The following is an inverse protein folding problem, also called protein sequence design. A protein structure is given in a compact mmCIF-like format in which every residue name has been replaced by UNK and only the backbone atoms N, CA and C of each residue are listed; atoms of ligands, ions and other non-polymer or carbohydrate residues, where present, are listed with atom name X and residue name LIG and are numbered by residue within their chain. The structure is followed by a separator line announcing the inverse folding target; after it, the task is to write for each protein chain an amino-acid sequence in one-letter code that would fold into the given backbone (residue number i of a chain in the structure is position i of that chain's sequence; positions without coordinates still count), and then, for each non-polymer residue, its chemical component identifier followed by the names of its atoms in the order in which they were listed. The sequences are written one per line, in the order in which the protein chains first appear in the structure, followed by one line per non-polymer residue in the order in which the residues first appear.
data_IF_241061713335
#
_entry.id   IF_241061713335
#
_cell.length_a   1.000
_cell.length_b   1.000
_cell.length_c   1.000
_cell.angle_alpha   90.00
_cell.angle_beta   90.00
_cell.angle_gamma   90.00
#
_symmetry.space_group_name_H-M   'P 1'
#
loop_
_entity.id
_entity.type
_entity.pdbx_description
1 polymer ?
#
# COMPACT_ATOMS: atom_id res chain seq x y z
N UNK A 1 6.90 -9.67 22.18
CA UNK A 1 5.28 -10.83 22.84
C UNK A 1 5.18 -11.83 21.64
N UNK A 2 5.53 -12.26 21.04
CA UNK A 2 4.39 -13.55 19.86
C UNK A 2 3.11 -13.68 20.60
N UNK A 3 2.00 -13.43 20.69
CA UNK A 3 0.89 -14.12 20.79
C UNK A 3 0.33 -15.22 19.65
N UNK A 4 0.46 -16.36 19.77
CA UNK A 4 0.07 -17.06 18.93
C UNK A 4 -1.17 -17.34 18.65
N UNK A 5 -2.00 -16.61 19.49
CA UNK A 5 -3.64 -16.31 19.24
C UNK A 5 -4.16 -15.77 18.22
N UNK A 6 -3.46 -14.18 17.86
CA UNK A 6 -3.76 -13.77 16.71
C UNK A 6 -3.63 -13.90 15.09
N UNK A 7 -2.53 -14.91 15.21
CA UNK A 7 -1.67 -15.45 13.96
C UNK A 7 -2.93 -16.65 13.74
N UNK A 8 -3.42 -17.43 14.52
CA UNK A 8 -4.19 -18.77 14.10
C UNK A 8 -5.63 -18.13 13.85
N UNK A 9 -6.24 -17.03 14.51
CA UNK A 9 -7.37 -16.37 14.90
C UNK A 9 -7.55 -15.25 12.85
N UNK A 10 -6.51 -15.31 12.68
CA UNK A 10 -6.67 -14.55 11.29
C UNK A 10 -6.42 -15.27 9.97
N UNK A 11 -5.99 -16.31 10.31
CA UNK A 11 -5.71 -18.07 9.54
C UNK A 11 -6.94 -18.52 9.43
N UNK A 12 -8.10 -18.52 10.67
CA UNK A 12 -9.42 -19.18 10.38
C UNK A 12 -10.13 -18.45 9.92
N UNK A 13 -9.96 -16.61 10.04
CA UNK A 13 -10.86 -15.98 9.04
C UNK A 13 -10.58 -16.17 7.92
N UNK A 14 -9.60 -15.96 7.53
CA UNK A 14 -9.30 -16.18 5.69
C UNK A 14 -10.28 -17.47 4.80
N UNK A 15 -10.20 -18.13 6.08
CA UNK A 15 -10.88 -19.46 5.69
C UNK A 15 -12.52 -18.79 5.22
N UNK A 16 -13.31 -18.47 5.86
CA UNK A 16 -14.53 -18.27 5.83
C UNK A 16 -15.15 -17.59 4.86
N UNK A 17 -16.45 -17.91 4.20
CA UNK A 17 -17.26 -17.33 2.80
C UNK A 17 -17.28 -15.88 3.13
N UNK A 18 -16.87 -15.18 2.00
CA UNK A 18 -16.60 -13.62 2.04
C UNK A 18 -17.95 -12.54 3.31
N UNK A 19 -18.68 -12.87 2.68
CA UNK A 19 -19.76 -12.41 4.12
C UNK A 19 -19.67 -12.26 5.47
N UNK A 20 -18.76 -13.63 5.91
CA UNK A 20 -18.41 -13.70 7.23
C UNK A 20 -17.08 -13.02 7.55
N UNK A 21 -16.45 -13.16 6.59
CA UNK A 21 -14.75 -11.99 6.67
C UNK A 21 -15.30 -10.79 6.60
N UNK A 22 -16.68 -10.51 6.15
CA UNK A 22 -16.75 -8.75 5.84
C UNK A 22 -17.32 -8.45 7.39
N UNK A 23 -18.34 -8.93 7.96
CA UNK A 23 -19.09 -9.27 9.23
C UNK A 23 -17.60 -8.65 10.16
N UNK A 24 -17.02 -9.48 10.27
CA UNK A 24 -15.81 -9.32 11.24
C UNK A 24 -15.06 -8.41 10.90
N UNK A 25 -14.69 -7.39 9.79
CA UNK A 25 -13.78 -6.69 9.63
C UNK A 25 -14.39 -5.34 10.07
N UNK A 26 -15.97 -5.49 10.20
CA UNK A 26 -16.85 -4.14 10.34
C UNK A 26 -16.83 -4.08 11.98
N UNK A 27 -16.69 -5.21 12.12
CA UNK A 27 -16.34 -5.27 13.87
C UNK A 27 -15.66 -5.02 14.20
N UNK A 28 -14.18 -5.41 13.75
CA UNK A 28 -12.78 -4.84 14.28
C UNK A 28 -12.62 -3.25 13.86
N UNK A 29 -13.33 -2.51 13.04
CA UNK A 29 -13.26 -1.59 12.83
C UNK A 29 -13.91 0.12 13.76
N UNK A 30 -14.45 -0.73 14.84
CA UNK A 30 -14.44 -0.47 16.04
C UNK A 30 -13.48 0.24 17.15
N UNK A 31 -12.80 -0.39 16.74
CA UNK A 31 -11.45 0.04 17.74
C UNK A 31 -10.17 0.34 16.61
N UNK A 32 -10.45 0.95 15.44
CA UNK A 32 -9.70 1.49 14.69
C UNK A 32 -9.54 3.18 15.81
N UNK A 33 -8.53 3.58 15.02
CA UNK A 33 -8.13 5.03 16.32
C UNK A 33 -8.69 6.08 15.04
N UNK A 34 -9.57 7.15 15.21
CA UNK A 34 -10.25 7.69 13.93
C UNK A 34 -9.96 8.74 14.57
N UNK A 35 -8.36 9.34 14.34
CA UNK A 35 -7.43 10.78 14.48
C UNK A 35 -7.98 11.92 13.42
N UNK A 36 -9.49 11.93 13.40
CA UNK A 36 -9.63 13.44 13.08
C UNK A 36 -9.67 14.50 14.01
N UNK A 37 -8.73 15.43 13.91
CA UNK A 37 -8.59 16.64 14.65
C UNK A 37 -9.17 17.34 14.64
N UNK A 38 -10.06 18.12 15.35
CA UNK A 38 -10.82 19.13 15.48
C UNK A 38 -11.04 19.95 14.57
N UNK A 39 -9.78 20.20 13.61
CA UNK A 39 -9.44 21.59 12.93
C UNK A 39 -10.01 20.66 11.29
N UNK A 40 -9.47 19.21 11.50
CA UNK A 40 -10.56 18.74 10.19
C UNK A 40 -11.74 18.49 10.36
N UNK A 41 -12.24 18.02 11.21
CA UNK A 41 -13.72 17.92 11.31
C UNK A 41 -14.37 19.08 11.08
N UNK A 42 -14.30 21.10 11.18
CA UNK A 42 -15.14 21.72 10.74
C UNK A 42 -14.33 22.22 9.52
N UNK A 43 -13.22 22.07 8.80
CA UNK A 43 -12.73 22.41 7.78
C UNK A 43 -13.76 20.79 6.68
N UNK A 44 -14.07 20.37 7.01
CA UNK A 44 -15.18 19.20 6.88
C UNK A 44 -16.48 19.18 6.23
N UNK A 45 -16.97 20.16 7.61
CA UNK A 45 -18.22 20.33 7.42
C UNK A 45 -18.39 21.72 6.68
N UNK A 46 -17.48 22.77 7.00
CA UNK A 46 -17.55 23.66 5.37
C UNK A 46 -17.63 23.31 4.50
N UNK A 47 -17.13 22.47 3.87
CA UNK A 47 -16.85 21.45 2.35
C UNK A 47 -18.25 20.70 2.35
N UNK A 48 -18.91 20.52 3.23
CA UNK A 48 -20.32 19.54 3.30
C UNK A 48 -21.60 20.67 3.00
N UNK A 49 -20.99 22.42 2.96
CA UNK A 49 -21.88 22.94 3.32
C UNK A 49 -22.26 23.44 1.25
N UNK A 50 -21.30 22.55 0.53
CA UNK A 50 -21.79 22.86 -1.03
C UNK A 50 -22.70 21.85 -1.43
N UNK A 51 -24.04 22.12 -1.83
CA UNK A 51 -25.41 20.65 -2.12
C UNK A 51 -24.11 19.74 -3.32
N UNK A 52 -23.43 19.61 -4.15
CA UNK A 52 -22.94 18.90 -4.96
C UNK A 52 -21.90 18.06 -4.25
N UNK A 53 -20.65 18.80 -2.88
CA UNK A 53 -20.27 18.35 -2.59
C UNK A 53 -20.87 17.01 -1.53
N UNK A 54 -22.02 17.50 -0.58
CA UNK A 54 -23.07 17.10 0.35
C UNK A 54 -23.55 15.68 -0.89
N UNK A 55 -23.73 15.73 -1.70
CA UNK A 55 -24.82 15.36 -2.69
C UNK A 55 -23.82 13.67 -3.38
N UNK A 56 -22.39 14.10 -3.69
CA UNK A 56 -21.01 12.94 -3.20
C UNK A 56 -20.97 12.63 -2.36
N UNK A 57 -20.95 13.19 -1.30
CA UNK A 57 -21.12 12.00 -0.20
C UNK A 57 -21.41 11.55 0.27
N UNK A 58 -23.04 11.82 0.13
CA UNK A 58 -24.16 11.05 -0.15
C UNK A 58 -24.12 9.52 -0.65
N UNK A 59 -24.02 9.85 -1.88
CA UNK A 59 -23.27 8.96 -3.06
C UNK A 59 -22.55 7.87 -2.61
N UNK A 60 -21.67 8.18 -2.02
CA UNK A 60 -20.37 7.37 -1.84
C UNK A 60 -20.20 6.67 -0.87
N UNK A 61 -21.42 7.16 0.62
CA UNK A 61 -21.25 6.39 1.74
C UNK A 61 -22.77 5.76 1.66
N UNK A 62 -23.49 5.65 0.55
CA UNK A 62 -24.58 5.12 0.96
C UNK A 62 -25.06 4.08 -0.68
N UNK A 63 -24.20 4.38 -1.29
CA UNK A 63 -24.15 3.79 -2.90
C UNK A 63 -23.20 2.23 -2.91
N UNK A 64 -23.78 1.74 -3.63
CA UNK A 64 -23.10 0.50 -3.80
C UNK A 64 -21.82 0.62 -4.11
N UNK A 65 -21.52 0.90 -5.15
CA UNK A 65 -20.53 0.86 -6.33
C UNK A 65 -19.68 2.27 -6.71
N UNK A 66 -20.44 3.81 -6.14
CA UNK A 66 -20.08 4.71 -6.80
C UNK A 66 -20.56 5.02 -8.00
N UNK A 67 -21.35 4.27 -8.92
CA UNK A 67 -21.68 4.38 -9.85
C UNK A 67 -22.82 5.48 -10.00
N UNK A 68 -23.66 6.01 -8.83
CA UNK A 68 -24.65 7.24 -8.11
C UNK A 68 -23.64 8.20 -8.40
N UNK A 69 -22.19 8.69 -7.02
CA UNK A 69 -21.65 8.94 -7.62
C UNK A 69 -21.19 9.90 -8.50
N UNK A 70 -20.75 8.89 -9.39
CA UNK A 70 -19.93 9.44 -10.49
C UNK A 70 -21.40 9.70 -11.85
N UNK A 71 -22.14 9.40 -11.84
CA UNK A 71 -23.50 9.89 -12.30
C UNK A 71 -23.86 11.40 -11.71
N UNK A 72 -23.85 11.78 -10.63
CA UNK A 72 -24.31 12.75 -10.09
C UNK A 72 -23.28 14.09 -10.67
N UNK A 73 -22.08 13.44 -10.37
CA UNK A 73 -20.63 14.41 -10.83
C UNK A 73 -20.84 14.54 -12.44
N UNK A 74 -21.30 13.59 -13.09
CA UNK A 74 -21.15 13.85 -14.54
C UNK A 74 -22.92 14.67 -15.21
N UNK A 75 -23.37 14.49 -14.15
CA UNK A 75 -24.70 15.44 -14.49
C UNK A 75 -24.13 17.10 -14.25
N UNK A 76 -23.69 17.19 -12.91
CA UNK A 76 -23.49 18.45 -12.66
C UNK A 76 -22.12 19.02 -13.38
N UNK A 77 -21.34 18.06 -14.32
CA UNK A 77 -20.40 18.63 -15.13
C UNK A 77 -21.11 19.32 -16.50
N UNK A 78 -22.58 18.32 -16.63
CA UNK A 78 -22.74 18.79 -17.98
C UNK A 78 -23.95 19.71 -17.60
N UNK A 79 -24.12 20.26 -17.04
CA UNK A 79 -25.08 21.45 -16.27
C UNK A 79 -24.27 22.75 -15.84
N UNK A 80 -22.93 22.53 -16.19
CA UNK A 80 -21.23 23.46 -15.61
C UNK A 80 -21.53 24.19 -14.50
N UNK A 81 -21.76 23.16 -13.59
CA UNK A 81 -22.15 23.36 -12.12
C UNK A 81 -20.82 23.16 -11.40
N UNK A 82 -19.76 22.23 -12.24
CA UNK A 82 -18.41 22.06 -11.67
C UNK A 82 -17.65 22.92 -12.23
N UNK A 83 -18.16 23.82 -13.70
CA UNK A 83 -17.07 24.92 -13.63
C UNK A 83 -16.82 26.16 -12.71
N UNK A 84 -17.05 26.36 -12.01
CA UNK A 84 -16.65 27.28 -10.53
C UNK A 84 -15.95 26.72 -9.84
N UNK A 85 -15.77 25.51 -9.75
CA UNK A 85 -14.69 24.49 -8.92
C UNK A 85 -13.12 24.38 -9.50
N UNK A 86 -12.44 25.54 -9.40
CA UNK A 86 -10.88 25.27 -9.49
C UNK A 86 -10.18 23.95 -9.35
N UNK A 87 -10.51 23.34 -8.10
CA UNK A 87 -9.85 22.14 -7.79
C UNK A 87 -10.42 21.00 -8.89
N UNK A 88 -11.64 20.65 -9.39
CA UNK A 88 -12.29 20.22 -10.20
C UNK A 88 -11.46 20.44 -11.67
N UNK A 89 -11.55 21.66 -12.14
CA UNK A 89 -10.85 21.81 -13.26
C UNK A 89 -9.40 21.49 -13.11
N UNK A 90 -8.48 21.45 -12.64
CA UNK A 90 -7.36 21.37 -11.97
C UNK A 90 -6.61 20.25 -12.01
N UNK A 91 -7.69 19.15 -11.49
CA UNK A 91 -7.55 17.90 -11.99
C UNK A 91 -8.24 17.33 -13.60
N UNK A 92 -8.97 17.92 -14.10
CA UNK A 92 -9.61 17.11 -15.66
C UNK A 92 -8.50 17.69 -16.08
N UNK A 93 -7.48 19.11 -16.12
CA UNK A 93 -6.77 19.38 -17.11
C UNK A 93 -5.62 18.54 -17.03
N UNK A 94 -5.01 17.71 -16.20
CA UNK A 94 -3.73 17.15 -15.50
C UNK A 94 -4.29 15.68 -16.34
N UNK A 95 -5.47 14.99 -16.05
CA UNK A 95 -6.29 13.83 -16.72
C UNK A 95 -6.24 14.19 -18.43
N UNK A 96 -6.55 15.44 -18.94
CA UNK A 96 -6.70 15.60 -20.10
C UNK A 96 -5.05 15.82 -20.91
N UNK A 97 -4.14 16.31 -20.33
CA UNK A 97 -2.92 16.24 -20.52
C UNK A 97 -2.24 14.50 -20.56
N UNK A 98 -2.63 14.07 -19.46
CA UNK A 98 -2.02 12.67 -19.51
C UNK A 98 -2.50 11.99 -20.73
N UNK A 99 -3.52 12.11 -21.40
CA UNK A 99 -4.57 11.65 -22.24
C UNK A 99 -3.77 11.87 -23.64
N UNK A 100 -3.37 13.40 -23.73
CA UNK A 100 -2.72 13.22 -24.32
C UNK A 100 -1.53 13.32 -25.13
N UNK A 101 -0.30 13.14 -24.03
CA UNK A 101 0.69 12.58 -24.08
C UNK A 101 0.70 11.06 -24.18
N UNK A 102 -0.41 10.56 -23.32
CA UNK A 102 -0.16 8.90 -23.59
C UNK A 102 -0.53 8.70 -25.62
N UNK A 103 -1.63 9.32 -25.94
CA UNK A 103 -1.65 9.57 -27.36
C UNK A 103 -0.39 9.91 -28.47
N UNK A 104 0.18 11.08 -28.08
CA UNK A 104 1.56 11.51 -28.88
C UNK A 104 2.95 10.78 -29.05
N UNK A 105 2.86 10.95 -30.29
CA UNK A 105 3.80 9.85 -30.94
C UNK A 105 5.63 10.00 -30.51
N UNK A 106 5.46 11.51 -29.75
CA UNK A 106 6.85 11.36 -29.28
C UNK A 106 7.19 11.14 -28.14
N UNK A 107 8.49 10.40 -28.03
CA UNK A 107 9.08 9.65 -27.19
C UNK A 107 9.24 10.61 -25.75
N UNK A 108 9.36 11.59 -25.83
CA UNK A 108 9.97 12.23 -24.64
C UNK A 108 8.70 13.05 -23.89
N UNK A 109 7.16 13.26 -24.80
CA UNK A 109 6.08 14.01 -23.66
C UNK A 109 5.93 12.80 -22.42
N UNK A 110 6.37 11.84 -22.31
CA UNK A 110 5.91 11.13 -21.28
C UNK A 110 6.74 11.89 -19.80
N UNK A 111 7.59 12.95 -19.95
CA UNK A 111 8.59 13.15 -18.89
C UNK A 111 7.99 14.95 -18.61
N UNK A 112 8.29 15.43 -17.49
CA UNK A 112 8.11 16.47 -17.31
C UNK A 112 6.64 16.94 -16.74
N UNK A 113 6.04 16.04 -16.50
CA UNK A 113 4.79 16.47 -15.59
C UNK A 113 4.97 17.16 -14.59
N UNK A 114 4.13 18.72 -14.53
CA UNK A 114 4.44 19.21 -13.30
C UNK A 114 3.04 19.13 -12.66
N UNK A 115 2.84 18.82 -11.61
CA UNK A 115 0.90 18.92 -10.79
C UNK A 115 0.92 19.85 -9.97
N UNK A 116 -0.41 20.52 -10.22
CA UNK A 116 -0.93 21.69 -9.42
C UNK A 116 -1.12 21.06 -8.16
N UNK A 117 -0.97 22.36 -7.05
CA UNK A 117 -0.97 21.61 -5.65
C UNK A 117 -2.86 21.38 -6.16
N UNK A 118 -3.39 21.38 -6.52
CA UNK A 118 -4.95 20.98 -6.29
C UNK A 118 -5.09 19.67 -6.31
N UNK A 119 -4.46 19.23 -7.69
CA UNK A 119 -4.17 17.76 -7.69
C UNK A 119 -3.28 16.99 -6.76
N UNK A 120 -2.07 17.71 -6.58
CA UNK A 120 -1.55 16.95 -5.42
C UNK A 120 -2.14 16.57 -3.92
N UNK A 121 -2.91 17.64 -3.69
CA UNK A 121 -3.53 17.59 -2.63
C UNK A 121 -4.87 16.54 -2.87
N UNK A 122 -5.26 16.86 -3.79
CA UNK A 122 -6.63 15.17 -4.16
C UNK A 122 -6.17 14.21 -4.07
N UNK A 123 -4.77 14.03 -4.64
CA UNK A 123 -4.56 12.66 -4.71
C UNK A 123 -3.84 12.43 -2.93
N UNK A 124 -3.21 13.25 -2.18
CA UNK A 124 -2.90 13.05 -0.84
C UNK A 124 -4.35 12.49 -0.41
N UNK A 125 -5.50 13.14 -0.53
CA UNK A 125 -6.85 12.76 0.10
C UNK A 125 -7.34 11.38 -0.14
N UNK A 126 -7.02 11.20 -1.30
CA UNK A 126 -7.65 9.79 -1.92
C UNK A 126 -6.35 8.96 -1.13
N UNK A 127 -4.83 9.07 -0.71
CA UNK A 127 -4.41 8.14 -0.35
C UNK A 127 -4.24 8.66 0.98
N UNK A 128 -5.01 9.53 1.75
CA UNK A 128 -5.37 8.95 3.06
C UNK A 128 -6.86 8.35 3.55
N UNK A 129 -7.65 8.32 2.42
CA UNK A 129 -8.95 7.45 2.26
C UNK A 129 -8.81 6.60 2.23
N UNK A 130 -7.64 5.86 1.21
CA UNK A 130 -7.08 4.46 1.58
C UNK A 130 -6.55 4.27 2.50
N UNK A 131 -7.02 5.21 3.95
CA UNK A 131 -7.13 3.88 5.43
C UNK A 131 -7.81 2.64 4.97
N UNK A 132 -8.05 2.24 3.53
CA UNK A 132 -8.48 0.58 3.80
C UNK A 132 -7.59 0.05 4.75
N UNK A 133 -8.69 -1.11 5.40
CA UNK A 133 -8.19 -2.28 5.70
C UNK A 133 -7.05 -3.18 5.18
N UNK A 134 -7.26 -3.02 3.72
CA UNK A 134 -6.49 -3.15 2.67
C UNK A 134 -4.91 -2.80 2.75
N UNK A 135 -4.99 -1.44 2.91
CA UNK A 135 -3.60 -1.07 3.52
C UNK A 135 -2.67 -1.68 3.53
N UNK A 136 -1.23 -1.92 3.09
CA UNK A 136 0.20 -2.26 3.44
C UNK A 136 0.49 -1.64 5.02
N UNK A 137 -0.22 -2.38 6.08
CA UNK A 137 -0.25 -2.08 7.85
C UNK A 137 0.90 -2.26 8.42
N UNK A 138 1.62 -3.21 7.27
CA UNK A 138 2.67 -4.19 7.78
C UNK A 138 4.17 -3.84 7.20
N UNK A 139 5.05 -3.50 6.95
CA UNK A 139 5.80 -3.75 5.97
C UNK A 139 6.68 -4.85 5.98
N UNK A 140 6.34 -5.50 6.61
CA UNK A 140 7.22 -7.26 6.43
C UNK A 140 6.45 -8.33 5.87
N UNK A 141 7.11 -9.10 4.83
CA UNK A 141 6.37 -10.01 4.20
C UNK A 141 5.79 -11.27 5.10
N UNK A 142 4.69 -10.60 5.51
CA UNK A 142 3.88 -11.30 6.23
C UNK A 142 2.81 -12.39 5.60
N UNK A 143 1.85 -12.80 6.25
CA UNK A 143 0.69 -13.96 5.59
C UNK A 143 -0.19 -13.46 4.98
N UNK A 144 -0.76 -12.27 6.13
CA UNK A 144 -1.59 -10.94 6.03
C UNK A 144 -1.58 -10.36 4.68
N UNK A 145 -0.49 -10.22 4.24
CA UNK A 145 -0.13 -8.95 2.99
C UNK A 145 -0.37 -9.65 1.84
N UNK A 146 -0.11 -11.00 2.17
CA UNK A 146 -0.27 -11.77 0.59
C UNK A 146 -1.88 -12.19 0.83
N UNK A 147 -2.36 -12.15 1.93
CA UNK A 147 -4.39 -12.59 1.93
C UNK A 147 -4.90 -11.40 1.39
N UNK A 148 -4.41 -9.81 1.48
CA UNK A 148 -4.73 -8.84 1.05
C UNK A 148 -4.50 -8.52 -0.64
N UNK A 149 -3.40 -9.37 -1.04
CA UNK A 149 -3.60 -9.40 -2.38
C UNK A 149 -4.50 -10.03 -2.91
N UNK A 150 -4.05 -11.46 -2.29
CA UNK A 150 -5.38 -12.30 -2.86
C UNK A 150 -7.02 -11.61 -2.95
N UNK A 151 -6.94 -11.55 -2.16
CA UNK A 151 -8.43 -10.97 -1.93
C UNK A 151 -9.37 -9.57 -3.13
N UNK A 152 -7.62 -8.96 -3.33
CA UNK A 152 -7.76 -8.49 -4.39
C UNK A 152 -8.16 -8.65 -5.46
N UNK A 153 -7.20 -10.07 -6.27
CA UNK A 153 -7.25 -10.73 -7.24
C UNK A 153 -8.74 -10.90 -7.16
N UNK A 154 -9.44 -11.33 -5.79
CA UNK A 154 -10.52 -12.88 -6.12
C UNK A 154 -11.75 -10.93 -6.51
N UNK A 155 -11.65 -9.82 -5.70
CA UNK A 155 -12.86 -8.88 -6.14
C UNK A 155 -12.21 -8.34 -7.51
N UNK A 156 -11.38 -8.65 -8.14
CA UNK A 156 -11.31 -8.08 -9.37
C UNK A 156 -11.56 -9.53 -10.42
N UNK A 157 -11.86 -10.68 -10.03
CA UNK A 157 -11.86 -11.97 -10.81
C UNK A 157 -11.11 -12.64 -11.42
N UNK A 158 -9.80 -12.12 -10.97
CA UNK A 158 -8.47 -12.51 -11.47
C UNK A 158 -8.51 -13.68 -10.82
N UNK A 159 -8.35 -15.14 -12.10
CA UNK A 159 -7.78 -16.35 -11.64
C UNK A 159 -6.69 -16.58 -12.32
N UNK A 160 -6.11 -16.03 -12.71
CA UNK A 160 -4.62 -16.54 -13.68
C UNK A 160 -3.69 -16.19 -12.53
N UNK A 161 -2.55 -17.30 -13.40
CA UNK A 161 -1.14 -16.88 -12.09
C UNK A 161 -0.29 -15.61 -12.02
N UNK A 162 0.16 -15.54 -11.51
CA UNK A 162 0.69 -14.23 -11.12
C UNK A 162 2.17 -14.87 -11.53
N UNK A 163 2.82 -13.33 -12.20
CA UNK A 163 4.64 -13.23 -11.40
C UNK A 163 4.76 -12.39 -10.13
N UNK A 164 6.06 -12.76 -9.79
CA UNK A 164 6.53 -11.70 -8.81
C UNK A 164 7.75 -11.32 -8.87
N UNK A 165 7.97 -9.89 -9.04
CA UNK A 165 9.05 -9.49 -9.19
C UNK A 165 9.69 -8.90 -7.89
N UNK A 166 11.05 -9.03 -7.43
CA UNK A 166 11.49 -8.04 -6.64
C UNK A 166 12.43 -7.59 -6.81
N UNK A 167 12.82 -5.84 -6.94
CA UNK A 167 13.79 -5.02 -6.73
C UNK A 167 14.24 -4.23 -5.38
N UNK A 168 15.35 -3.60 -5.48
CA UNK A 168 15.79 -2.53 -4.52
C UNK A 168 16.05 -1.41 -5.18
N UNK A 169 14.93 -1.13 -3.95
CA UNK A 169 14.89 0.52 -4.75
C UNK A 169 16.03 1.30 -2.99
N UNK A 170 17.19 1.98 -3.61
CA UNK A 170 17.87 3.17 -2.95
C UNK A 170 17.09 4.30 -2.36
N UNK A 171 17.33 4.25 -1.02
CA UNK A 171 16.61 5.30 -0.33
C UNK A 171 17.40 6.17 0.27
N UNK A 172 17.26 7.15 0.71
CA UNK A 172 17.87 8.31 1.85
C UNK A 172 18.15 7.95 3.00
N UNK A 173 19.24 6.96 3.55
CA UNK A 173 19.25 6.99 5.11
C UNK A 173 18.75 7.83 5.82
N UNK A 174 17.52 7.62 6.27
CA UNK A 174 16.91 8.48 7.40
C UNK A 174 16.08 7.51 8.50
N UNK A 175 15.97 7.99 9.76
CA UNK A 175 14.96 7.32 10.75
C UNK A 175 14.17 8.01 10.96
N UNK A 176 12.62 7.94 10.87
CA UNK A 176 11.41 8.62 11.34
C UNK A 176 10.47 7.73 12.13
N UNK A 177 9.92 8.64 12.77
CA UNK A 177 9.25 8.20 13.83
C UNK A 177 7.72 7.49 13.90
N UNK A 178 6.80 6.72 13.31
CA UNK A 178 5.57 6.40 12.87
C UNK A 178 4.74 6.09 13.96
N UNK A 179 3.58 6.43 14.05
CA UNK A 179 1.99 6.19 14.93
C UNK A 179 1.83 5.15 13.91
N UNK A 180 1.43 5.52 12.35
CA UNK A 180 0.77 4.54 11.63
C UNK A 180 1.21 3.08 11.43
N UNK A 181 2.47 2.63 12.32
CA UNK A 181 2.77 1.59 12.83
C UNK A 181 2.96 0.69 13.65
N UNK A 182 2.43 1.25 14.85
CA UNK A 182 1.70 0.54 15.97
C UNK A 182 3.19 1.83 16.90
N UNK A 183 3.54 3.18 16.50
CA UNK A 183 4.57 3.80 17.05
C UNK A 183 6.09 3.10 17.15
N UNK A 184 6.67 2.53 15.70
CA UNK A 184 8.05 2.61 15.72
C UNK A 184 8.66 3.49 15.18
N UNK A 185 9.89 2.97 15.18
CA UNK A 185 11.48 3.90 14.56
C UNK A 185 11.27 2.90 13.18
N UNK A 186 10.96 3.61 12.12
CA UNK A 186 11.23 3.06 10.44
C UNK A 186 12.41 3.67 10.45
N UNK A 187 12.73 2.73 9.13
CA UNK A 187 14.44 3.22 8.56
C UNK A 187 15.49 2.64 9.04
N UNK A 188 15.05 1.20 10.11
CA UNK A 188 16.27 0.38 10.48
C UNK A 188 15.90 -0.93 9.56
N UNK A 189 17.20 -1.74 9.52
CA UNK A 189 17.09 -3.04 9.12
C UNK A 189 16.60 -4.14 10.54
N UNK A 190 16.80 -3.23 11.60
CA UNK A 190 16.15 -4.48 12.96
C UNK A 190 15.17 -4.32 13.15
N UNK A 191 14.91 -6.03 12.85
CA UNK A 191 13.50 -6.15 13.51
C UNK A 191 12.69 -4.77 13.85
N UNK A 192 10.96 -5.27 14.04
CA UNK A 192 10.49 -4.52 14.24
C UNK A 192 10.39 -4.08 15.90
N UNK A 193 10.21 -5.23 16.69
CA UNK A 193 9.98 -5.46 17.80
C UNK A 193 11.67 -4.85 18.60
N UNK A 194 12.66 -5.08 17.54
CA UNK A 194 13.89 -3.79 18.30
C UNK A 194 13.33 -2.39 18.30
N UNK A 195 12.59 -1.91 17.23
CA UNK A 195 12.25 -0.62 16.46
C UNK A 195 10.98 0.22 17.39
N UNK A 196 10.62 -0.83 18.49
CA UNK A 196 8.56 -0.20 18.98
C UNK A 196 9.50 0.31 20.10
N UNK A 197 8.32 1.53 20.15
CA UNK A 197 8.18 3.07 21.21
C UNK A 197 7.23 2.95 21.72
N UNK A 198 7.28 2.34 23.09
CA UNK A 198 6.01 2.66 24.20
C UNK A 198 5.74 4.03 25.03
N UNK A 199 7.18 4.55 25.16
CA UNK A 199 7.08 6.24 25.92
C UNK A 199 8.01 7.34 24.61
N UNK A 200 8.09 7.62 25.22
CA UNK A 200 8.67 9.34 24.33
C UNK A 200 10.24 9.55 24.82
N UNK A 201 10.32 8.55 25.68
CA UNK A 201 12.12 8.32 26.26
C UNK A 201 12.93 6.91 25.36
N UNK A 202 11.62 6.45 24.75
CA UNK A 202 12.51 5.29 24.59
C UNK A 202 13.31 5.66 23.13
N UNK A 203 12.28 6.91 22.36
CA UNK A 203 12.70 7.01 21.09
C UNK A 203 14.20 7.22 20.89
N UNK A 204 14.87 7.83 21.74
CA UNK A 204 16.58 8.05 22.04
C UNK A 204 17.04 6.98 22.27
N UNK A 205 16.65 5.74 23.19
CA UNK A 205 17.46 4.92 22.99
C UNK A 205 16.89 3.92 21.73
N UNK A 206 15.95 3.62 21.43
CA UNK A 206 15.80 2.97 19.63
C UNK A 206 16.68 3.80 19.06
N UNK A 207 16.77 5.17 18.97
CA UNK A 207 17.68 5.43 17.60
C UNK A 207 19.28 5.43 18.35
N UNK A 208 19.30 5.65 18.97
CA UNK A 208 21.09 5.29 19.52
C UNK A 208 21.51 3.42 19.48
N UNK A 209 20.41 2.68 19.56
CA UNK A 209 20.24 1.29 18.89
C UNK A 209 20.42 0.77 17.63
N UNK A 210 19.88 1.75 16.81
CA UNK A 210 20.33 1.44 15.56
C UNK A 210 21.84 1.94 14.97
N UNK A 211 21.66 2.81 15.25
CA UNK A 211 23.00 4.06 15.38
C UNK A 211 24.10 3.03 16.00
N UNK A 212 24.20 2.61 17.21
CA UNK A 212 25.86 1.46 17.43
C UNK A 212 25.64 0.28 16.27
N UNK A 213 23.87 -0.21 16.48
CA UNK A 213 24.26 -1.53 15.54
C UNK A 213 24.63 -1.48 13.98
N UNK A 214 25.02 -0.26 13.45
CA UNK A 214 25.12 0.22 12.27
C UNK A 214 23.81 0.02 11.40
N UNK A 215 22.70 -0.18 11.84
CA UNK A 215 21.52 -0.84 11.02
C UNK A 215 20.58 0.16 10.48
N UNK A 216 21.25 1.04 10.00
CA UNK A 216 20.59 2.53 9.06
C UNK A 216 19.77 1.47 7.83
N UNK A 217 18.94 1.98 7.30
CA UNK A 217 18.52 0.98 5.79
C UNK A 217 19.19 1.88 4.92
N UNK A 218 19.60 1.47 3.49
CA UNK A 218 19.77 2.13 2.52
C UNK A 218 19.50 1.52 0.95
N UNK A 219 18.12 0.75 1.91
CA UNK A 219 17.43 0.75 0.15
C UNK A 219 16.27 -0.01 0.93
N UNK A 220 15.62 -0.30 -0.22
CA UNK A 220 14.27 -1.33 0.24
C UNK A 220 13.92 -2.19 -0.71
N UNK A 221 13.91 -3.59 -0.05
CA UNK A 221 13.33 -4.35 -1.26
C UNK A 221 11.48 -4.67 -1.14
N UNK A 222 11.17 -4.48 -2.44
CA UNK A 222 9.81 -4.71 -2.60
C UNK A 222 9.41 -5.44 -3.56
N UNK A 223 8.76 -6.82 -2.76
CA UNK A 223 7.99 -7.92 -3.82
C UNK A 223 6.65 -7.37 -4.04
N UNK A 224 6.76 -7.60 -5.18
CA UNK A 224 5.30 -6.96 -5.86
C UNK A 224 5.10 -7.50 -7.03
N UNK A 225 3.42 -7.95 -7.55
CA UNK A 225 2.67 -8.84 -8.28
C UNK A 225 2.81 -7.28 -9.31
N UNK A 226 3.49 -7.29 -10.57
CA UNK A 226 2.83 -6.53 -11.58
C UNK A 226 1.53 -7.02 -12.36
N UNK A 227 0.98 -6.07 -11.98
CA UNK A 227 -0.35 -5.35 -13.02
C UNK A 227 -0.05 -4.04 -12.75
N UNK A 228 -1.38 -3.82 -13.76
CA UNK A 228 -1.54 -2.09 -13.64
C UNK A 228 -2.82 -1.67 -12.64
N UNK A 229 -2.55 -1.36 -12.02
CA UNK A 229 -1.29 -1.01 -11.08
C UNK A 229 -0.85 -1.91 -10.33
N UNK A 230 0.57 -1.50 -10.22
CA UNK A 230 1.73 -2.98 -9.37
C UNK A 230 1.51 -2.76 -7.93
N UNK A 231 0.92 -4.02 -7.22
CA UNK A 231 0.78 -4.47 -6.26
C UNK A 231 2.15 -4.80 -5.33
N UNK A 232 2.52 -3.68 -4.25
CA UNK A 232 3.58 -3.70 -3.32
C UNK A 232 2.52 -4.73 -2.28
N UNK A 233 3.41 -6.10 -2.28
CA UNK A 233 3.47 -7.07 -1.03
C UNK A 233 3.87 -6.51 0.12
N UNK A 234 5.40 -6.35 0.26
CA UNK A 234 5.86 -6.07 1.43
C UNK A 234 7.30 -4.73 1.01
N UNK A 235 7.55 -3.82 2.44
CA UNK A 235 8.63 -2.81 2.49
C UNK A 235 9.74 -3.19 3.09
N UNK A 236 10.80 -4.36 2.52
CA UNK A 236 11.45 -4.93 3.43
C UNK A 236 13.09 -3.66 3.56
N UNK A 237 13.45 -3.47 4.59
CA UNK A 237 14.30 -2.44 5.21
C UNK A 237 15.74 -3.06 4.68
N UNK A 238 16.74 -2.67 4.20
CA UNK A 238 17.98 -3.40 3.62
C UNK A 238 19.50 -2.17 3.68
N UNK A 239 20.20 -3.07 3.99
CA UNK A 239 21.20 -1.80 4.11
C UNK A 239 22.38 -2.34 2.74
N UNK A 240 21.88 -3.00 1.66
CA UNK A 240 22.28 -3.65 0.62
C UNK A 240 22.79 -4.48 0.99
N UNK A 241 23.35 -5.68 1.63
CA UNK A 241 24.28 -6.39 2.05
C UNK A 241 22.79 -7.98 2.22
N UNK A 242 21.34 -8.03 1.52
CA UNK A 242 21.31 -9.01 1.40
C UNK A 242 22.16 -10.46 0.45
N UNK A 243 22.08 -11.12 1.21
CA UNK A 243 22.59 -12.45 0.52
C UNK A 243 21.59 -13.32 -0.02
N UNK A 244 22.54 -14.22 -1.01
CA UNK A 244 21.18 -14.98 -2.05
C UNK A 244 20.60 -15.46 -1.15
N UNK A 245 20.93 -16.30 0.23
CA UNK A 245 20.84 -17.38 0.77
C UNK A 245 19.32 -16.36 1.58
N UNK A 246 19.56 -15.11 1.92
CA UNK A 246 17.91 -14.48 2.71
C UNK A 246 16.98 -14.08 1.69
N UNK A 247 17.54 -13.55 0.04
CA UNK A 247 16.56 -13.54 -0.55
C UNK A 247 16.07 -14.62 -0.91
N UNK A 248 16.65 -16.28 -1.28
CA UNK A 248 15.93 -17.32 -1.74
C UNK A 248 14.99 -17.58 -0.24
N UNK A 249 15.28 -17.45 0.74
CA UNK A 249 14.63 -17.76 2.18
C UNK A 249 13.21 -16.97 1.77
N UNK A 250 13.25 -15.52 1.41
CA UNK A 250 12.36 -14.87 1.65
C UNK A 250 11.20 -15.65 0.09
N UNK A 251 11.92 -15.56 -1.03
CA UNK A 251 11.08 -16.22 -2.29
C UNK A 251 10.21 -17.54 -1.66
N UNK A 252 10.85 -18.50 -1.04
CA UNK A 252 9.94 -19.53 -0.31
C UNK A 252 9.07 -19.63 0.86
N UNK A 253 9.40 -18.41 1.47
CA UNK A 253 7.99 -17.56 2.49
C UNK A 253 7.06 -17.26 1.59
N UNK A 254 7.46 -16.38 0.50
CA UNK A 254 6.15 -15.70 -0.33
C UNK A 254 5.73 -17.05 -0.98
N UNK A 255 6.28 -18.01 -1.32
CA UNK A 255 5.61 -19.33 -2.17
C UNK A 255 4.83 -20.14 -1.35
N UNK A 256 5.39 -20.50 0.09
CA UNK A 256 4.85 -20.87 1.47
C UNK A 256 3.05 -20.16 0.97
N UNK A 257 3.73 -19.58 1.67
CA UNK A 257 1.58 -18.51 1.87
C UNK A 257 0.77 -18.12 0.91
N UNK A 258 1.48 -18.29 -0.58
CA UNK A 258 1.04 -18.09 -1.71
C UNK A 258 0.26 -19.82 -1.86
N UNK A 259 0.96 -20.60 -1.84
CA UNK A 259 0.31 -22.14 -1.96
C UNK A 259 -0.57 -22.04 -1.19
N UNK A 260 -0.83 -22.02 0.26
CA UNK A 260 -1.88 -21.90 1.37
C UNK A 260 -3.11 -21.14 1.07
N UNK A 261 -2.93 -19.69 0.14
CA UNK A 261 -4.33 -19.03 -0.68
C UNK A 261 -4.35 -19.67 -1.89
N UNK A 262 -3.85 -20.66 -2.24
CA UNK A 262 -3.92 -21.20 -3.80
C UNK A 262 -3.37 -20.17 -4.96
N UNK A 263 -2.93 -19.01 -4.40
CA UNK A 263 -2.41 -18.13 -5.67
C UNK A 263 -1.30 -18.89 -5.96
N UNK A 264 -1.44 -19.21 -8.08
CA UNK A 264 -0.46 -19.76 -8.38
C UNK A 264 0.69 -18.79 -9.05
N UNK A 265 1.65 -18.81 -8.35
CA UNK A 265 2.98 -18.16 -9.16
C UNK A 265 3.53 -19.06 -9.55
N UNK A 266 3.93 -18.13 -10.58
CA UNK A 266 4.40 -18.59 -12.39
C UNK A 266 6.08 -17.90 -12.27
N UNK A 267 6.30 -16.80 -12.32
CA UNK A 267 7.79 -16.88 -12.29
C UNK A 267 7.89 -16.06 -11.18
N UNK A 268 9.40 -15.78 -10.82
CA UNK A 268 10.12 -14.54 -9.76
C UNK A 268 10.76 -13.73 -10.80
N UNK A 269 10.82 -12.91 -10.89
CA UNK A 269 11.47 -11.75 -11.85
C UNK A 269 12.59 -11.09 -10.73
N UNK A 270 13.77 -10.88 -11.49
CA UNK A 270 14.91 -10.33 -10.84
C UNK A 270 15.89 -9.79 -11.35
N UNK A 271 16.85 -8.72 -11.37
CA UNK A 271 17.12 -7.73 -12.33
C UNK A 271 18.63 -8.35 -12.28
N UNK A 272 19.10 -9.47 -12.11
CA UNK A 272 20.27 -10.08 -12.01
C UNK A 272 21.31 -9.38 -11.51
N UNK A 273 20.86 -8.98 -10.29
CA UNK A 273 22.02 -8.72 -9.35
C UNK A 273 22.41 -10.21 -8.71
N UNK A 274 24.19 -10.05 -8.40
CA UNK A 274 25.08 -10.87 -8.05
C UNK A 274 24.23 -12.22 -6.76
N UNK A 275 23.51 -11.30 -5.91
CA UNK A 275 22.65 -12.12 -4.92
C UNK A 275 21.44 -12.56 -5.36
N UNK A 276 21.09 -12.26 -6.20
CA UNK A 276 19.66 -12.74 -6.96
C UNK A 276 20.20 -14.03 -7.96
N UNK A 277 20.97 -14.06 -8.58
CA UNK A 277 21.33 -14.76 -8.77
C UNK A 277 21.84 -16.22 -8.28
N UNK A 278 22.83 -16.15 -7.31
CA UNK A 278 22.56 -17.06 -6.17
C UNK A 278 21.47 -17.32 -5.59
N UNK A 279 20.42 -16.94 -5.21
CA UNK A 279 19.28 -17.07 -4.55
C UNK A 279 18.37 -17.93 -5.82
N UNK A 280 18.44 -17.17 -7.08
CA UNK A 280 18.30 -18.71 -8.46
C UNK A 280 18.64 -19.50 -8.25
N UNK A 281 20.21 -20.02 -8.29
CA UNK A 281 20.57 -21.20 -8.10
C UNK A 281 19.97 -22.37 -6.94
N UNK A 282 19.95 -21.26 -5.98
CA UNK A 282 19.44 -22.00 -4.57
C UNK A 282 18.36 -22.88 -5.05
N UNK A 283 17.24 -22.09 -5.43
CA UNK A 283 16.00 -22.11 -6.25
C UNK A 283 15.98 -23.38 -7.26
N UNK A 284 17.14 -23.87 -7.60
CA UNK A 284 17.01 -24.69 -8.46
C UNK A 284 17.53 -26.10 -8.27
N UNK A 285 18.32 -26.02 -6.50
CA UNK A 285 18.11 -27.13 -5.71
C UNK A 285 16.95 -27.74 -4.79
N UNK A 286 15.81 -26.65 -4.82
CA UNK A 286 14.48 -27.16 -4.00
C UNK A 286 14.22 -28.12 -5.01
N UNK A 287 14.33 -28.04 -6.19
CA UNK A 287 13.63 -28.98 -7.21
C UNK A 287 14.21 -30.42 -7.83
N UNK A 288 15.89 -30.20 -7.30
CA UNK A 288 16.38 -31.69 -7.66
C UNK A 288 16.22 -33.01 -6.40
#
# INVERSE_FOLDING_TARGET
MNDPSFKHAKEAEAKLPLNIQHEKQLSCGKFTPHNLSSAKTRDLQDKLNDPIVFDVFNCLEHGQDGTECFLALYKATREGKLSKSQTFMDICSVFEEKLWRASSSNPNSKFGIHYNKNYKNFMILMLLVAKFDDALQNPDLIFENVVCVKRLLDIIKYERPVSVGSDCTKVRARLSYSQDFGSHILGSVLPMDQCEVNDAEDIEVVINNVKEAMAMATQVRAPAIPKTPMIVVALLATDGKDTGQKIHELQMLFLRMAARLSLKVITFSADGAASELVAQALMDYEVS
#
